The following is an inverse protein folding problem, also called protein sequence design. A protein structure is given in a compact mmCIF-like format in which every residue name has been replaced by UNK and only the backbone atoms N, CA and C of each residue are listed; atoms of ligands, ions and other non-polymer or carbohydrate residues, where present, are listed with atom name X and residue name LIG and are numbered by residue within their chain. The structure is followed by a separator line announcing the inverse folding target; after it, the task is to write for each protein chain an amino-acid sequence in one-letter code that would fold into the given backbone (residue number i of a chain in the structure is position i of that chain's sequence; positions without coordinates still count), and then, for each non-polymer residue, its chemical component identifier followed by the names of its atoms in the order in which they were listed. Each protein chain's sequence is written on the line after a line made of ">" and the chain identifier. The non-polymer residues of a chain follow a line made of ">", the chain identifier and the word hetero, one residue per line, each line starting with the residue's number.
data_IF_634831046663
#
_entry.id   IF_634831046663
#
_cell.length_a   1.000
_cell.length_b   1.000
_cell.length_c   1.000
_cell.angle_alpha   90.00
_cell.angle_beta   90.00
_cell.angle_gamma   90.00
#
_symmetry.space_group_name_H-M   'P 1'
#
loop_
_entity.id
_entity.type
_entity.pdbx_description
1 polymer ?
#
# COMPACT_ATOMS: atom_id res chain seq x y z
N UNK A 1 32.98 -61.83 -50.69
CA UNK A 1 34.00 -61.57 -50.10
C UNK A 1 34.31 -60.12 -49.50
N UNK A 2 34.49 -60.24 -48.48
CA UNK A 2 35.70 -59.87 -47.51
C UNK A 2 35.52 -58.12 -47.43
N UNK A 3 35.53 -57.36 -46.24
CA UNK A 3 36.78 -57.32 -45.59
C UNK A 3 36.94 -57.06 -44.17
N UNK A 4 37.09 -57.06 -43.57
CA UNK A 4 36.58 -57.11 -42.03
C UNK A 4 37.96 -55.72 -41.46
N UNK A 5 37.79 -54.33 -41.15
CA UNK A 5 38.53 -53.57 -40.38
C UNK A 5 37.67 -53.55 -38.80
N UNK A 6 38.65 -53.59 -38.01
CA UNK A 6 38.52 -53.26 -36.82
C UNK A 6 39.65 -52.14 -36.18
N UNK A 7 38.74 -51.01 -35.22
CA UNK A 7 39.31 -50.23 -34.59
C UNK A 7 38.64 -50.08 -33.31
N UNK A 8 40.08 -49.81 -32.39
CA UNK A 8 39.81 -49.91 -31.24
C UNK A 8 38.91 -48.94 -30.17
N UNK A 9 38.41 -49.46 -29.04
CA UNK A 9 37.92 -48.68 -27.78
C UNK A 9 39.14 -47.73 -27.75
N UNK A 10 39.12 -46.36 -27.38
CA UNK A 10 39.54 -45.75 -26.52
C UNK A 10 38.43 -45.12 -25.35
N UNK A 11 39.22 -45.20 -24.09
CA UNK A 11 38.30 -44.82 -22.58
C UNK A 11 38.77 -43.15 -22.44
N UNK A 12 38.09 -42.56 -22.31
CA UNK A 12 38.77 -41.23 -21.45
C UNK A 12 38.43 -41.59 -20.22
N UNK A 13 39.69 -41.14 -19.92
CA UNK A 13 40.04 -41.27 -18.42
C UNK A 13 39.23 -40.35 -17.15
N UNK A 14 38.70 -41.13 -16.31
CA UNK A 14 37.90 -39.80 -15.03
C UNK A 14 38.79 -38.86 -14.57
N UNK A 15 38.74 -38.04 -14.64
CA UNK A 15 40.12 -37.22 -13.82
C UNK A 15 38.28 -36.53 -12.66
N UNK A 16 38.69 -36.91 -11.44
CA UNK A 16 37.81 -36.81 -10.39
C UNK A 16 38.66 -35.54 -9.46
N UNK A 17 38.00 -33.94 -10.24
CA UNK A 17 38.76 -33.08 -9.39
C UNK A 17 37.69 -32.89 -8.58
N UNK A 18 38.16 -33.05 -7.11
CA UNK A 18 37.63 -32.65 -5.98
C UNK A 18 37.41 -31.02 -5.99
N UNK A 19 35.80 -30.81 -5.87
CA UNK A 19 35.77 -29.86 -5.64
C UNK A 19 35.51 -29.25 -4.16
N UNK A 20 36.82 -28.50 -2.85
CA UNK A 20 36.72 -28.44 -1.50
C UNK A 20 35.24 -27.49 -1.87
N UNK A 21 34.10 -27.72 -0.38
CA UNK A 21 33.24 -27.09 -0.71
C UNK A 21 33.71 -25.35 0.20
N UNK A 22 33.10 -24.50 -0.60
CA UNK A 22 33.33 -22.96 0.03
C UNK A 22 32.77 -22.53 0.91
N UNK A 23 33.17 -22.82 2.33
CA UNK A 23 32.72 -22.35 3.34
C UNK A 23 31.99 -21.14 3.29
N UNK A 24 30.78 -20.58 3.07
CA UNK A 24 30.33 -19.31 2.78
C UNK A 24 30.04 -18.98 4.19
N UNK A 25 31.07 -18.00 4.52
CA UNK A 25 30.97 -17.32 5.79
C UNK A 25 29.88 -16.38 5.85
N UNK A 26 28.38 -16.66 6.83
CA UNK A 26 27.60 -16.18 7.11
C UNK A 26 27.93 -14.69 7.60
N UNK A 27 27.70 -13.72 6.97
CA UNK A 27 28.15 -12.23 7.37
C UNK A 27 26.93 -12.16 8.31
N UNK A 28 27.30 -12.26 9.73
CA UNK A 28 26.47 -11.34 10.59
C UNK A 28 25.98 -10.41 9.73
N UNK A 29 24.59 -10.15 9.63
CA UNK A 29 23.63 -9.32 8.89
C UNK A 29 23.71 -8.40 10.21
N UNK A 30 24.47 -7.03 10.38
CA UNK A 30 24.09 -5.98 11.35
C UNK A 30 22.53 -5.97 11.35
N UNK A 31 21.67 -6.04 12.57
CA UNK A 31 20.35 -6.15 12.92
C UNK A 31 19.78 -4.50 11.82
N UNK A 32 19.41 -4.72 11.13
CA UNK A 32 19.09 -2.95 10.28
C UNK A 32 17.84 -2.64 10.94
N UNK A 33 18.59 -1.38 11.21
CA UNK A 33 16.93 -0.43 11.83
C UNK A 33 15.69 -0.75 11.44
N UNK A 34 14.96 -1.39 12.38
CA UNK A 34 13.27 -1.27 11.95
C UNK A 34 12.47 -0.03 11.96
N UNK A 35 11.76 0.61 11.31
CA UNK A 35 10.56 1.43 11.49
C UNK A 35 9.39 1.73 12.75
N UNK A 36 9.78 2.62 13.48
CA UNK A 36 8.77 2.30 14.61
C UNK A 36 6.99 3.29 14.00
N UNK A 37 6.29 2.29 13.91
CA UNK A 37 5.22 2.67 13.24
C UNK A 37 3.72 3.20 14.60
N UNK A 38 4.30 3.02 16.11
CA UNK A 38 3.63 2.91 16.89
C UNK A 38 2.98 4.21 17.27
N UNK A 39 3.73 5.48 16.43
CA UNK A 39 3.05 6.78 16.42
C UNK A 39 1.43 6.82 15.52
N UNK A 40 1.48 5.61 14.74
CA UNK A 40 -0.22 5.43 13.57
C UNK A 40 -0.58 4.77 14.36
N UNK A 41 -0.33 3.46 14.68
CA UNK A 41 -0.84 2.07 15.44
C UNK A 41 -0.06 1.26 16.24
N UNK A 42 -0.37 0.71 17.21
CA UNK A 42 0.04 -0.06 17.74
C UNK A 42 0.00 -1.45 17.33
N UNK A 43 -0.80 -2.42 16.55
CA UNK A 43 -0.89 -3.46 15.49
C UNK A 43 -1.74 -3.26 14.62
N UNK A 44 -1.82 -4.04 13.58
CA UNK A 44 -2.69 -4.91 12.77
C UNK A 44 -3.77 -4.66 12.70
N UNK A 45 -4.25 -5.02 14.48
CA UNK A 45 -5.21 -5.30 14.91
C UNK A 45 -5.74 -4.42 16.18
N UNK A 46 -4.79 -3.31 16.21
CA UNK A 46 -5.28 -2.24 16.97
C UNK A 46 -7.04 -1.74 16.70
N UNK A 47 -8.22 -2.13 17.81
CA UNK A 47 -9.17 -1.06 17.73
C UNK A 47 -9.07 0.10 17.32
N UNK A 48 -8.73 1.17 17.20
CA UNK A 48 -8.78 2.47 16.41
C UNK A 48 -8.16 2.28 14.98
N UNK A 49 -7.80 1.24 14.38
CA UNK A 49 -7.94 1.42 12.94
C UNK A 49 -9.40 0.92 12.46
N UNK A 50 -10.12 0.22 12.82
CA UNK A 50 -11.95 0.05 12.81
C UNK A 50 -12.55 1.13 13.10
N UNK A 51 -12.29 1.62 14.39
CA UNK A 51 -13.00 2.57 14.21
C UNK A 51 -12.47 4.01 13.37
N UNK A 52 -11.22 4.18 12.92
CA UNK A 52 -10.89 5.68 12.18
C UNK A 52 -11.41 4.50 10.69
N UNK A 53 -11.50 3.79 10.28
CA UNK A 53 -12.15 2.85 9.01
C UNK A 53 -13.61 3.68 9.27
N UNK A 54 -14.10 3.14 10.41
CA UNK A 54 -15.56 2.94 10.22
C UNK A 54 -16.17 4.96 9.87
N UNK A 55 -15.23 5.74 10.79
CA UNK A 55 -15.22 7.05 10.96
C UNK A 55 -14.99 8.32 9.54
N UNK A 56 -13.89 7.71 8.86
CA UNK A 56 -13.91 7.71 7.36
C UNK A 56 -14.94 7.41 6.47
N UNK A 57 -15.53 6.01 6.48
CA UNK A 57 -16.75 5.46 5.71
C UNK A 57 -17.69 6.71 6.14
N UNK A 58 -17.91 7.46 7.33
CA UNK A 58 -19.50 8.02 7.62
C UNK A 58 -18.92 9.71 7.25
N UNK A 59 -17.72 10.20 7.32
CA UNK A 59 -17.00 11.19 6.98
C UNK A 59 -17.17 11.50 5.54
N UNK A 60 -16.71 10.55 4.95
CA UNK A 60 -16.79 11.24 3.39
C UNK A 60 -18.85 10.79 3.18
N UNK A 61 -19.55 10.02 3.76
CA UNK A 61 -20.58 10.27 3.13
C UNK A 61 -21.42 11.25 3.59
N UNK A 62 -21.01 12.11 5.09
CA UNK A 62 -21.23 13.09 5.20
C UNK A 62 -21.12 14.45 4.40
N UNK A 63 -19.93 14.26 3.75
CA UNK A 63 -18.98 15.20 3.21
C UNK A 63 -20.15 15.27 1.79
N UNK A 64 -20.20 14.07 1.12
CA UNK A 64 -20.75 14.38 -0.02
C UNK A 64 -22.80 14.91 0.30
N UNK A 65 -23.04 14.78 0.68
CA UNK A 65 -24.49 15.33 1.47
C UNK A 65 -24.78 16.68 1.66
N UNK A 66 -23.48 17.39 2.41
CA UNK A 66 -23.52 18.37 3.00
C UNK A 66 -22.82 19.08 1.51
N UNK A 67 -21.77 18.68 0.52
CA UNK A 67 -21.39 19.74 -0.69
C UNK A 67 -21.92 19.21 -2.00
N UNK A 68 -21.95 18.09 -2.40
CA UNK A 68 -22.50 18.17 -3.60
C UNK A 68 -23.26 18.70 -4.39
N UNK A 69 -22.89 18.95 -5.64
CA UNK A 69 -23.90 19.56 -6.74
C UNK A 69 -24.08 21.12 -5.93
N UNK A 70 -24.02 21.27 -4.92
CA UNK A 70 -23.81 22.72 -4.34
C UNK A 70 -22.53 23.97 -4.50
N UNK A 71 -21.41 23.64 -4.89
CA UNK A 71 -20.69 24.25 -5.23
C UNK A 71 -20.55 25.79 -6.06
N UNK A 72 -20.77 25.41 -6.86
CA UNK A 72 -21.48 26.47 -7.87
C UNK A 72 -22.62 27.61 -6.99
N UNK A 73 -23.36 27.25 -6.80
CA UNK A 73 -24.48 27.58 -6.10
C UNK A 73 -24.01 28.41 -4.97
N UNK A 74 -23.31 28.07 -3.93
CA UNK A 74 -22.72 28.83 -3.13
C UNK A 74 -21.41 29.98 -3.43
N UNK A 75 -21.10 29.59 -4.22
CA UNK A 75 -19.85 30.40 -4.59
C UNK A 75 -20.51 31.87 -5.29
N UNK A 76 -21.63 31.61 -5.97
CA UNK A 76 -22.44 33.09 -6.66
C UNK A 76 -22.78 33.70 -5.09
N UNK A 77 -23.12 33.27 -3.66
CA UNK A 77 -23.77 33.88 -3.05
C UNK A 77 -22.54 34.75 -1.95
N UNK A 78 -23.16 35.82 -1.30
CA UNK A 78 -22.23 36.18 0.03
C UNK A 78 -21.89 35.22 0.90
N UNK A 79 -20.64 35.30 1.25
CA UNK A 79 -20.06 34.39 1.99
C UNK A 79 -19.37 33.17 1.39
N UNK A 80 -19.09 32.75 0.32
CA UNK A 80 -18.43 32.32 -0.71
C UNK A 80 -17.37 31.38 -0.25
N UNK A 81 -16.16 32.89 0.45
CA UNK A 81 -14.98 32.33 0.67
C UNK A 81 -14.85 31.35 2.05
N UNK A 82 -15.89 31.88 3.05
CA UNK A 82 -15.91 31.31 4.72
C UNK A 82 -16.06 30.03 4.28
N UNK A 83 -17.64 29.89 3.45
CA UNK A 83 -18.07 28.39 3.24
C UNK A 83 -17.07 27.54 2.78
N UNK A 84 -16.38 27.81 1.52
CA UNK A 84 -15.53 26.81 0.54
C UNK A 84 -14.41 26.62 1.26
N UNK A 85 -13.94 27.73 2.33
CA UNK A 85 -12.98 27.48 3.30
C UNK A 85 -13.18 26.09 4.72
N UNK A 86 -14.46 25.96 4.44
CA UNK A 86 -15.15 24.97 6.12
C UNK A 86 -15.00 23.49 5.10
N UNK A 87 -15.66 23.74 3.55
CA UNK A 87 -15.53 22.51 2.56
C UNK A 87 -14.21 21.94 2.73
N UNK A 88 -13.49 22.68 2.43
CA UNK A 88 -11.49 22.20 2.15
C UNK A 88 -11.42 21.72 3.56
N UNK A 89 -11.53 22.87 4.37
CA UNK A 89 -11.02 21.50 5.94
C UNK A 89 -11.73 20.56 6.54
N UNK A 90 -13.19 20.53 6.18
CA UNK A 90 -13.47 19.16 5.99
C UNK A 90 -12.78 18.18 5.24
N UNK A 91 -12.74 17.85 3.96
CA UNK A 91 -12.28 17.75 3.09
C UNK A 91 -10.61 17.13 3.71
N UNK A 92 -9.18 17.93 3.99
CA UNK A 92 -8.25 18.07 4.41
C UNK A 92 -8.50 17.05 5.59
N UNK A 93 -9.87 17.19 6.65
CA UNK A 93 -9.72 16.33 7.80
C UNK A 93 -9.67 15.07 7.17
N UNK A 94 -10.89 14.71 6.39
CA UNK A 94 -11.08 13.10 5.55
C UNK A 94 -9.59 12.52 4.84
N UNK A 95 -8.88 13.48 4.20
CA UNK A 95 -7.90 13.19 3.87
C UNK A 95 -6.39 12.65 4.37
N UNK A 96 -6.37 13.60 5.69
CA UNK A 96 -5.72 13.55 6.96
C UNK A 96 -5.27 12.07 7.22
N UNK A 97 -6.42 11.65 7.52
CA UNK A 97 -7.29 10.29 7.89
C UNK A 97 -7.14 9.40 6.98
N UNK A 98 -7.85 9.23 5.96
CA UNK A 98 -7.15 7.99 5.05
C UNK A 98 -5.64 8.33 4.80
N UNK A 99 -5.11 9.39 4.53
CA UNK A 99 -3.51 9.43 4.53
C UNK A 99 -3.20 8.48 5.53
N UNK A 100 -3.41 8.70 6.98
CA UNK A 100 -2.34 7.90 8.03
C UNK A 100 -3.43 6.62 8.13
N UNK A 101 -3.92 6.12 7.95
CA UNK A 101 -4.40 4.56 7.83
C UNK A 101 -3.71 4.16 6.51
N UNK A 102 -3.73 4.60 5.26
CA UNK A 102 -2.79 3.87 4.09
C UNK A 102 -1.59 3.94 4.13
N UNK A 103 -0.78 4.73 4.83
CA UNK A 103 0.44 5.16 5.02
C UNK A 103 0.64 3.79 6.06
N UNK A 104 0.37 3.82 7.35
CA UNK A 104 0.44 2.34 8.12
C UNK A 104 0.20 1.32 7.66
N UNK A 105 -0.61 0.84 6.88
CA UNK A 105 -0.42 -0.08 5.87
C UNK A 105 0.23 -0.74 4.98
N UNK A 106 0.75 0.35 4.51
CA UNK A 106 1.56 0.05 3.27
C UNK A 106 2.60 0.56 4.06
N UNK A 107 3.39 0.87 5.39
CA UNK A 107 4.26 0.57 5.54
C UNK A 107 4.77 -0.40 6.04
N UNK A 108 4.17 -1.20 6.89
CA UNK A 108 3.85 -2.40 7.48
C UNK A 108 3.68 -3.37 6.56
N UNK A 109 3.46 -3.31 5.12
CA UNK A 109 3.58 -4.37 4.07
C UNK A 109 4.55 -4.42 3.19
N UNK A 110 5.07 -3.25 2.99
CA UNK A 110 6.65 -2.37 2.59
C UNK A 110 7.46 -3.23 3.70
N UNK A 111 7.57 -3.56 4.76
CA UNK A 111 8.39 -4.04 5.71
C UNK A 111 8.34 -5.51 5.58
N UNK A 112 7.34 -6.67 5.36
CA UNK A 112 6.82 -7.91 5.04
C UNK A 112 5.77 -8.10 4.39
N UNK A 113 6.40 -8.08 2.89
CA UNK A 113 5.33 -8.64 1.83
C UNK A 113 4.93 -10.26 1.96
N UNK A 114 5.27 -11.22 2.87
CA UNK A 114 5.78 -12.45 2.43
C UNK A 114 4.51 -12.81 3.89
N UNK A 115 3.79 -12.09 4.60
CA UNK A 115 3.26 -12.28 5.64
C UNK A 115 1.80 -12.31 5.52
N UNK A 116 1.06 -13.33 5.03
CA UNK A 116 -0.33 -13.38 4.68
C UNK A 116 -1.28 -12.33 5.17
N UNK A 117 -1.46 -11.97 6.88
CA UNK A 117 -2.01 -11.38 7.95
C UNK A 117 -1.77 -10.09 6.99
N UNK A 118 -0.65 -9.54 7.30
CA UNK A 118 0.07 -8.23 6.79
C UNK A 118 -0.40 -8.04 5.45
N UNK A 119 -0.34 -9.00 4.19
CA UNK A 119 -1.27 -8.68 2.96
C UNK A 119 -2.50 -8.13 3.00
N UNK A 120 -3.36 -9.15 3.83
CA UNK A 120 -4.51 -8.89 4.05
C UNK A 120 -5.16 -7.91 4.21
N UNK A 121 -4.92 -7.48 5.48
CA UNK A 121 -4.76 -5.97 5.65
C UNK A 121 -4.71 -5.09 5.01
N UNK A 122 -3.07 -4.94 4.90
CA UNK A 122 -2.78 -4.22 3.34
C UNK A 122 -4.46 -3.74 2.40
N UNK A 123 -4.70 -5.17 1.96
CA UNK A 123 -5.81 -5.53 0.87
C UNK A 123 -6.84 -4.72 1.37
N UNK A 124 -7.44 -5.19 2.54
CA UNK A 124 -8.53 -4.68 3.15
C UNK A 124 -8.81 -3.13 3.09
N UNK A 125 -7.61 -2.68 3.85
CA UNK A 125 -7.85 -1.14 4.14
C UNK A 125 -7.97 0.00 2.85
N UNK A 126 -6.93 -0.72 1.86
CA UNK A 126 -6.87 0.02 0.46
C UNK A 126 -8.07 -0.20 -0.25
N UNK A 127 -9.11 -1.66 -0.40
CA UNK A 127 -10.48 -1.16 -0.84
C UNK A 127 -11.25 -0.31 0.07
N UNK A 128 -11.29 -0.84 1.26
CA UNK A 128 -12.40 0.45 1.78
C UNK A 128 -11.59 1.82 1.84
N UNK A 129 -10.56 2.21 1.70
CA UNK A 129 -10.38 3.86 1.48
C UNK A 129 -10.72 4.05 0.13
N UNK A 130 -10.48 3.35 -1.04
CA UNK A 130 -10.79 3.35 -2.39
C UNK A 130 -12.35 3.46 -2.56
N UNK A 131 -13.28 2.53 -1.87
CA UNK A 131 -15.23 3.22 -1.73
C UNK A 131 -15.27 4.20 -1.21
N UNK A 132 -14.43 4.58 0.09
CA UNK A 132 -15.17 5.82 0.91
C UNK A 132 -14.56 6.82 -0.36
N UNK A 133 -13.60 6.78 -0.73
CA UNK A 133 -12.74 8.34 -1.94
C UNK A 133 -14.07 8.65 -3.01
N UNK A 134 -15.00 7.30 -3.15
CA UNK A 134 -15.75 7.20 -4.36
C UNK A 134 -16.60 8.71 -4.22
N UNK A 135 -17.00 8.97 -2.94
CA UNK A 135 -17.93 9.99 -2.57
C UNK A 135 -17.38 11.37 -2.11
N UNK A 136 -16.03 11.79 -2.58
CA UNK A 136 -15.18 12.61 -2.33
C UNK A 136 -14.68 13.22 -3.97
N UNK A 137 -15.09 12.22 -5.23
CA UNK A 137 -14.51 12.56 -6.28
C UNK A 137 -15.35 13.94 -7.03
N UNK A 138 -16.64 14.00 -6.34
CA UNK A 138 -17.42 15.35 -7.40
C UNK A 138 -16.46 16.51 -6.77
N UNK A 139 -15.82 16.83 -5.69
CA UNK A 139 -15.39 18.06 -5.13
C UNK A 139 -14.29 18.14 -6.00
N UNK A 140 -13.26 17.58 -6.12
CA UNK A 140 -12.29 18.03 -7.29
C UNK A 140 -13.11 18.35 -8.64
N UNK A 141 -13.93 17.49 -9.07
CA UNK A 141 -14.78 17.54 -10.44
C UNK A 141 -16.07 19.33 -10.30
N UNK A 142 -15.87 19.31 -9.44
CA UNK A 142 -16.98 20.52 -9.59
C UNK A 142 -16.04 22.18 -9.46
N UNK A 143 -15.10 21.82 -8.25
CA UNK A 143 -14.38 23.05 -8.26
C UNK A 143 -13.73 23.56 -9.95
N UNK A 144 -13.02 22.28 -10.36
CA UNK A 144 -12.25 22.46 -11.88
C UNK A 144 -13.54 22.72 -13.21
N UNK A 145 -14.70 23.15 -12.62
CA UNK A 145 -15.45 23.51 -13.67
C UNK A 145 -16.11 25.23 -13.16
N UNK A 146 -15.44 25.66 -12.05
CA UNK A 146 -15.61 26.67 -11.67
C UNK A 146 -14.73 27.86 -12.15
#
# INVERSE_FOLDING_TARGET
>A
MAARSSSALRKPAKTKKAAKPVKSAAKKTAKLPEWNLTDLYSSITAPEIARDLDKLDADCVAFESAYKGKIADALAKPGAGEWLAEAVKSYEAIDDLAGRLISYAGLIHAGDTVDPAITKFYGDVSERLTNASTHLLFFTLELNRI
#
